data_IF_582116443465
#
_entry.id   IF_582116443465
#
_cell.length_a   1.000
_cell.length_b   1.000
_cell.length_c   1.000
_cell.angle_alpha   90.00
_cell.angle_beta   90.00
_cell.angle_gamma   90.00
#
_symmetry.space_group_name_H-M   'P 1'
#
loop_
_entity.id
_entity.type
_entity.pdbx_description
1 polymer ?
#
# COMPACT_ATOMS: atom_id res chain seq x y z
N UNK A 1 -4.49 17.99 12.12
CA UNK A 1 -4.38 16.95 13.47
C UNK A 1 -5.17 15.62 12.96
N UNK A 2 -4.25 14.71 12.58
CA UNK A 2 -4.54 13.17 12.79
C UNK A 2 -5.10 12.34 13.51
N UNK A 3 -6.54 12.18 13.67
CA UNK A 3 -7.14 11.72 14.88
C UNK A 3 -6.15 10.44 14.94
N UNK A 4 -6.63 10.05 16.39
CA UNK A 4 -6.38 8.82 17.04
C UNK A 4 -6.62 7.64 16.66
N UNK A 5 -5.52 6.88 16.27
CA UNK A 5 -5.53 5.23 15.57
C UNK A 5 -6.46 4.49 16.65
N UNK A 6 -7.35 3.80 16.16
CA UNK A 6 -8.38 3.27 16.61
C UNK A 6 -8.11 2.20 16.55
N UNK A 7 -7.44 1.73 15.60
CA UNK A 7 -7.40 0.38 15.07
C UNK A 7 -5.66 0.13 14.77
N UNK A 8 -5.17 -1.11 15.33
CA UNK A 8 -3.89 -1.81 15.69
C UNK A 8 -3.04 -1.00 14.42
N UNK A 9 -1.50 -0.85 14.94
CA UNK A 9 -0.73 -0.07 13.84
C UNK A 9 -0.55 -0.30 12.47
N UNK A 10 -0.56 -1.84 12.57
CA UNK A 10 -0.16 -2.90 11.33
C UNK A 10 -1.71 -2.46 10.18
N UNK A 11 -2.61 -2.15 10.64
CA UNK A 11 -3.49 -1.80 9.40
C UNK A 11 -3.04 -0.72 8.32
N UNK A 12 -2.02 0.01 8.48
CA UNK A 12 -1.35 1.23 7.31
C UNK A 12 -0.64 0.28 6.54
N UNK A 13 -0.69 1.56 5.53
CA UNK A 13 0.71 1.09 4.61
C UNK A 13 2.21 1.69 4.97
N UNK A 14 3.23 1.19 5.16
CA UNK A 14 4.45 1.77 5.26
C UNK A 14 4.96 3.29 4.49
N UNK A 15 4.64 2.72 3.27
CA UNK A 15 4.53 3.96 2.56
C UNK A 15 3.09 4.99 2.65
N UNK A 16 4.09 6.38 2.89
CA UNK A 16 3.15 7.78 3.76
C UNK A 16 3.01 8.47 2.42
N UNK A 17 3.14 8.27 0.98
CA UNK A 17 3.03 9.43 -0.05
C UNK A 17 1.27 8.46 -0.31
N UNK A 18 0.98 9.18 -1.42
CA UNK A 18 0.08 9.20 -2.88
C UNK A 18 0.30 8.07 -3.39
N UNK A 19 -0.50 7.34 -3.33
CA UNK A 19 -2.26 7.26 -2.71
C UNK A 19 -2.23 6.29 -1.50
N UNK A 20 -1.19 5.68 -0.94
CA UNK A 20 -1.31 5.17 0.26
C UNK A 20 -1.84 5.90 1.50
N UNK A 21 -1.46 7.13 1.48
CA UNK A 21 -1.94 7.96 2.77
C UNK A 21 -3.00 8.39 2.87
N UNK A 22 -4.13 7.67 1.59
CA UNK A 22 -5.55 7.88 1.13
C UNK A 22 -6.38 6.82 1.74
N UNK A 23 -5.48 5.70 2.20
CA UNK A 23 -6.43 4.36 2.18
C UNK A 23 -6.72 4.59 4.59
N UNK A 24 -7.34 4.31 4.78
CA UNK A 24 -7.85 3.84 6.24
C UNK A 24 -8.24 2.61 6.85
N UNK A 25 -7.98 2.08 7.65
CA UNK A 25 -8.36 0.77 8.00
C UNK A 25 -10.02 1.31 9.04
N UNK A 26 -11.36 0.13 8.20
CA UNK A 26 -12.58 0.74 8.75
C UNK A 26 -13.09 -0.39 9.17
N UNK A 27 -12.57 -1.63 9.51
CA UNK A 27 -12.76 -2.59 10.44
C UNK A 27 -11.92 -4.00 9.78
N UNK A 28 -12.99 -5.08 9.79
CA UNK A 28 -13.09 -6.55 9.05
C UNK A 28 -14.24 -6.76 8.92
N UNK A 29 -13.54 -7.54 7.65
CA UNK A 29 -15.38 -8.60 6.66
C UNK A 29 -15.54 -9.70 8.30
N UNK A 30 -16.77 -10.41 7.66
CA UNK A 30 -16.74 -11.40 7.98
C UNK A 30 -15.81 -12.86 8.28
N UNK A 31 -15.32 -12.72 7.64
CA UNK A 31 -13.74 -13.54 7.62
C UNK A 31 -12.72 -12.75 8.33
N UNK A 32 -13.13 -12.12 8.99
CA UNK A 32 -11.49 -11.54 9.45
C UNK A 32 -10.47 -10.44 8.65
N UNK A 33 -11.03 -10.21 7.63
CA UNK A 33 -10.35 -9.87 6.14
C UNK A 33 -10.49 -8.38 6.39
N UNK A 34 -9.21 -7.21 6.53
CA UNK A 34 -9.39 -5.50 6.78
C UNK A 34 -10.07 -5.60 5.62
N UNK A 35 -10.53 -4.15 6.19
CA UNK A 35 -11.60 -3.40 5.09
C UNK A 35 -10.79 -1.63 4.88
N UNK A 36 -10.92 -1.44 4.34
CA UNK A 36 -10.54 0.27 4.14
C UNK A 36 -11.34 1.10 3.22
N UNK A 37 -11.39 2.22 4.32
CA UNK A 37 -12.31 3.51 3.39
C UNK A 37 -11.15 4.36 2.54
N UNK A 38 -11.82 5.03 1.09
CA UNK A 38 -11.04 5.52 0.37
C UNK A 38 -11.22 6.94 0.60
N UNK A 39 -10.36 8.04 1.17
CA UNK A 39 -10.98 9.34 1.17
C UNK A 39 -11.31 10.41 -0.14
N UNK A 40 -12.44 10.78 0.41
CA UNK A 40 -12.87 11.25 -0.61
C UNK A 40 -13.83 10.60 -1.72
N UNK A 41 -13.71 8.84 -1.55
CA UNK A 41 -14.41 7.99 -3.05
C UNK A 41 -15.92 8.53 -2.51
N UNK A 42 -16.15 8.41 -1.37
CA UNK A 42 -17.63 8.37 -1.08
C UNK A 42 -18.09 6.60 -1.09
N UNK A 43 -17.93 5.82 -1.84
CA UNK A 43 -17.87 4.03 -1.94
C UNK A 43 -17.22 3.56 -0.48
N UNK A 44 -18.09 2.18 0.01
CA UNK A 44 -18.16 1.57 0.80
C UNK A 44 -16.35 1.22 1.28
N UNK A 45 -16.19 0.98 2.38
CA UNK A 45 -15.44 0.19 2.64
C UNK A 45 -15.12 -1.42 2.04
N UNK A 46 -13.78 -1.76 1.43
CA UNK A 46 -13.76 -2.43 1.39
C UNK A 46 -12.18 -3.34 1.42
N UNK A 47 -11.96 -4.57 0.23
CA UNK A 47 -10.56 -4.88 0.64
C UNK A 47 -9.13 -4.00 -0.35
N UNK A 48 -8.16 -4.25 0.45
CA UNK A 48 -6.86 -3.65 0.26
C UNK A 48 -6.79 -3.42 -1.43
N UNK A 49 -6.80 -4.13 -2.75
CA UNK A 49 -6.31 -3.95 -3.35
C UNK A 49 -7.62 -3.36 -4.38
N UNK A 50 -8.83 -3.56 -4.21
CA UNK A 50 -9.75 -2.78 -4.67
C UNK A 50 -9.78 -0.59 -4.10
N UNK A 51 -9.14 -1.10 -2.81
CA UNK A 51 -9.43 0.23 -1.88
C UNK A 51 -8.13 1.11 -2.79
N UNK A 52 -6.57 0.52 -2.96
CA UNK A 52 -5.55 1.05 -3.20
C UNK A 52 -5.68 1.19 -4.95
N UNK A 53 -6.73 0.45 -5.72
CA UNK A 53 -6.91 0.90 -7.07
C UNK A 53 -7.89 1.83 -7.18
N UNK A 54 -8.94 2.49 -6.39
CA UNK A 54 -9.58 3.62 -6.03
C UNK A 54 -8.78 5.11 -5.58
N UNK A 55 -8.13 4.49 -4.95
CA UNK A 55 -7.24 5.47 -3.97
C UNK A 55 -6.33 6.52 -5.56
N UNK A 56 -5.57 5.09 -5.96
CA UNK A 56 -4.79 5.37 -6.91
C UNK A 56 -5.88 6.61 -8.05
N UNK A 57 -6.69 5.67 -8.65
CA UNK A 57 -7.50 6.51 -9.44
C UNK A 57 -7.87 8.01 -9.26
N UNK A 58 -8.45 8.29 -7.96
CA UNK A 58 -8.70 9.61 -7.73
C UNK A 58 -7.92 10.43 -7.42
N UNK A 59 -6.54 10.11 -6.75
CA UNK A 59 -5.12 10.68 -6.76
C UNK A 59 -4.01 10.79 -7.32
N UNK A 60 -4.11 9.93 -8.53
CA UNK A 60 -2.82 9.54 -8.93
C UNK A 60 -1.78 8.91 -8.10
N UNK A 61 -0.11 9.03 -8.00
CA UNK A 61 0.94 8.53 -7.13
C UNK A 61 2.13 8.22 -8.29
N UNK A 62 3.25 7.94 -7.49
CA UNK A 62 4.43 7.17 -8.12
C UNK A 62 4.36 5.77 -8.30
N UNK A 63 5.22 5.52 -9.53
CA UNK A 63 5.82 4.22 -10.01
C UNK A 63 6.48 3.55 -9.04
N UNK A 64 6.57 2.58 -7.90
CA UNK A 64 7.04 2.27 -6.85
C UNK A 64 8.63 2.21 -7.12
N UNK A 65 8.80 1.87 -8.39
CA UNK A 65 10.16 1.00 -8.64
C UNK A 65 10.87 2.12 -9.54
N UNK A 66 10.19 2.79 -10.42
CA UNK A 66 11.08 3.68 -11.53
C UNK A 66 10.32 5.23 -11.06
N UNK A 67 9.81 5.47 -10.00
CA UNK A 67 9.37 6.84 -9.27
C UNK A 67 8.34 7.90 -10.53
N UNK A 68 8.63 7.12 -11.67
CA UNK A 68 7.58 8.21 -12.61
C UNK A 68 6.16 8.51 -11.68
N UNK A 69 6.19 9.83 -12.29
CA UNK A 69 4.99 10.65 -12.00
C UNK A 69 3.70 9.81 -12.90
N UNK A 70 2.65 9.17 -11.96
CA UNK A 70 1.47 8.25 -12.22
C UNK A 70 0.15 9.10 -12.05
N UNK A 71 -0.32 10.18 -12.91
CA UNK A 71 -1.85 10.79 -12.81
C UNK A 71 -2.55 10.26 -12.54
N UNK A 72 -3.80 10.81 -11.81
CA UNK A 72 -4.92 10.26 -11.34
C UNK A 72 -5.97 9.88 -12.88
N UNK A 73 -6.80 9.04 -12.80
CA UNK A 73 -7.57 8.24 -14.36
C UNK A 73 -6.69 7.62 -15.55
N UNK A 74 -5.37 8.21 -14.90
CA UNK A 74 -4.63 6.98 -15.74
C UNK A 74 -4.95 5.80 -16.41
N UNK A 75 -5.03 5.20 -17.59
CA UNK A 75 -5.56 4.34 -18.16
C UNK A 75 -5.06 2.56 -17.69
N UNK A 76 -5.99 2.38 -17.17
CA UNK A 76 -5.59 0.77 -16.82
C UNK A 76 -4.62 0.00 -17.62
N UNK A 77 -4.32 -0.21 -18.78
CA UNK A 77 -3.31 -0.47 -19.53
C UNK A 77 -2.25 0.55 -18.91
N UNK A 78 -1.81 1.18 -18.36
CA UNK A 78 -0.63 1.56 -17.85
C UNK A 78 -0.12 1.21 -16.33
N UNK A 79 -1.14 0.93 -15.85
CA UNK A 79 -0.67 0.98 -14.18
C UNK A 79 -1.23 -0.65 -13.50
N UNK A 80 -0.57 -1.18 -12.99
CA UNK A 80 -0.85 -2.33 -11.95
C UNK A 80 -0.74 -2.28 -10.51
N UNK A 81 -0.91 -2.87 -9.70
CA UNK A 81 -0.59 -3.43 -8.59
C UNK A 81 0.42 -4.42 -8.28
N UNK A 82 1.37 -4.36 -7.57
CA UNK A 82 2.04 -5.28 -7.68
C UNK A 82 2.32 -5.68 -6.42
N UNK A 83 2.81 -6.91 -5.92
CA UNK A 83 3.15 -7.56 -4.46
C UNK A 83 4.60 -7.04 -4.58
N UNK A 84 5.31 -7.20 -3.30
CA UNK A 84 6.46 -6.75 -2.73
C UNK A 84 6.88 -7.89 -2.68
N UNK A 85 6.26 -8.71 -1.99
CA UNK A 85 6.76 -10.33 -1.80
C UNK A 85 6.01 -11.31 -2.96
N UNK A 86 6.27 -11.30 -4.03
CA UNK A 86 5.08 -12.23 -4.73
C UNK A 86 4.72 -13.32 -4.14
N UNK A 87 2.93 -13.70 -5.01
CA UNK A 87 2.21 -14.14 -3.81
C UNK A 87 2.81 -15.88 -4.42
N UNK A 88 3.73 -16.43 -5.26
CA UNK A 88 4.48 -17.65 -5.32
C UNK A 88 4.82 -17.96 -4.11
N UNK A 89 5.82 -16.58 -3.74
CA UNK A 89 6.72 -17.21 -2.34
C UNK A 89 6.14 -16.27 -0.90
N UNK A 90 4.51 -16.65 -1.20
CA UNK A 90 3.75 -16.55 -0.31
C UNK A 90 3.20 -14.75 0.14
N UNK A 91 3.53 -14.30 -0.73
CA UNK A 91 2.97 -12.88 -0.63
C UNK A 91 1.44 -13.00 -0.62
N UNK A 92 0.70 -11.71 0.47
CA UNK A 92 -0.30 -11.57 0.85
C UNK A 92 -1.01 -10.66 -0.22
N UNK A 93 -2.52 -10.52 0.47
CA UNK A 93 -3.44 -9.29 -0.49
C UNK A 93 -3.59 -7.90 0.73
N UNK A 94 -2.84 -8.06 1.79
CA UNK A 94 -2.83 -6.97 2.87
C UNK A 94 -2.19 -5.66 2.36
N UNK A 95 -2.66 -4.95 2.78
CA UNK A 95 -2.21 -2.99 2.43
C UNK A 95 -0.67 -3.00 2.17
N UNK A 96 -0.01 -4.02 3.10
CA UNK A 96 1.55 -3.60 3.54
C UNK A 96 2.10 -4.56 2.00
N UNK A 97 1.95 -5.26 1.90
CA UNK A 97 2.24 -6.11 0.48
C UNK A 97 1.65 -5.34 -0.90
N UNK A 98 1.34 -4.51 -0.81
CA UNK A 98 0.43 -3.86 -1.69
C UNK A 98 1.38 -2.44 -2.60
N UNK A 99 1.97 -2.42 -4.03
CA UNK A 99 2.92 -0.69 -4.21
C UNK A 99 1.41 -0.74 -6.04
N UNK A 100 1.97 0.55 -5.90
CA UNK A 100 1.64 0.95 -7.35
C UNK A 100 2.65 0.75 -8.05
N UNK A 101 2.53 0.26 -9.66
CA UNK A 101 3.71 0.06 -10.52
C UNK A 101 3.18 0.37 -11.77
N UNK A 102 4.35 0.78 -12.75
CA UNK A 102 3.57 1.18 -13.84
C UNK A 102 3.99 -0.52 -14.81
N UNK A 103 3.29 -0.73 -15.90
CA UNK A 103 3.09 -1.83 -16.59
C UNK A 103 4.43 -2.44 -16.61
N UNK A 104 4.98 -2.00 -17.44
CA UNK A 104 6.85 -1.81 -17.58
C UNK A 104 7.59 -2.41 -16.55
N UNK A 105 7.23 -1.60 -15.34
CA UNK A 105 8.24 -2.19 -14.30
C UNK A 105 7.98 -3.59 -13.70
N UNK A 106 6.60 -3.51 -13.98
CA UNK A 106 5.48 -4.75 -12.93
C UNK A 106 6.13 -5.93 -14.16
N UNK A 107 6.28 -5.77 -15.33
CA UNK A 107 6.19 -6.50 -15.77
C UNK A 107 7.52 -7.14 -15.90
N UNK A 108 8.75 -6.44 -16.23
CA UNK A 108 10.15 -6.43 -15.79
C UNK A 108 10.57 -6.86 -14.53
N UNK A 109 9.61 -6.85 -12.81
CA UNK A 109 10.34 -7.55 -12.66
C UNK A 109 9.52 -8.93 -12.41
N UNK A 110 8.40 -9.19 -12.82
CA UNK A 110 7.46 -10.42 -13.08
C UNK A 110 7.62 -11.20 -11.76
N UNK A 111 7.84 -12.47 -11.41
CA UNK A 111 8.24 -13.22 -10.29
C UNK A 111 9.22 -12.76 -9.09
N UNK A 112 10.55 -11.99 -9.63
CA UNK A 112 11.53 -12.02 -8.75
C UNK A 112 10.73 -11.03 -7.02
N UNK A 113 11.60 -11.11 -6.66
CA UNK A 113 11.48 -10.25 -4.92
C UNK A 113 12.13 -8.82 -5.21
N UNK A 114 11.34 -8.12 -4.94
CA UNK A 114 11.61 -6.29 -4.67
C UNK A 114 12.92 -5.90 -5.03
N UNK A 115 14.11 -6.90 -3.60
CA UNK A 115 15.70 -6.76 -3.77
C UNK A 115 16.64 -6.86 -4.92
N UNK A 116 16.04 -8.25 -5.20
CA UNK A 116 16.50 -8.66 -6.38
C UNK A 116 16.75 -7.62 -7.63
N UNK A 117 15.50 -7.40 -8.08
CA UNK A 117 14.89 -6.38 -8.96
C UNK A 117 15.40 -4.85 -8.83
N UNK A 118 15.34 -4.04 -7.72
CA UNK A 118 15.39 -2.61 -7.38
C UNK A 118 15.46 -2.78 -6.29
N UNK A 119 16.97 -2.44 -5.82
CA UNK A 119 17.77 -2.36 -4.65
C UNK A 119 17.08 -0.93 -4.05
N UNK A 120 17.19 -0.10 -4.54
CA UNK A 120 16.93 1.52 -4.31
C UNK A 120 15.25 1.65 -3.75
N UNK A 121 14.25 0.94 -4.54
CA UNK A 121 12.80 0.61 -4.14
C UNK A 121 12.53 -0.35 -3.05
N UNK A 122 13.50 -1.37 -3.06
CA UNK A 122 13.31 -2.19 -1.40
C UNK A 122 14.36 -1.82 -0.40
N UNK A 123 15.26 -0.36 -0.63
CA UNK A 123 15.44 0.07 0.26
C UNK A 123 14.96 1.00 1.21
N UNK A 124 14.30 1.93 0.22
CA UNK A 124 13.35 3.04 0.76
C UNK A 124 12.20 1.86 1.28
N UNK A 125 11.50 1.14 0.91
CA UNK A 125 10.55 0.51 1.14
C UNK A 125 11.08 -0.47 2.86
N UNK A 126 11.82 -1.24 2.73
CA UNK A 126 12.86 -1.26 4.19
C UNK A 126 12.33 -0.18 5.34
N UNK A 127 12.85 1.05 4.79
CA UNK A 127 12.93 2.07 5.70
C UNK A 127 12.03 2.50 6.59
N UNK A 128 10.98 2.57 5.53
CA UNK A 128 9.86 2.49 5.37
C UNK A 128 9.13 1.72 6.17
N UNK A 129 8.54 0.55 6.38
CA UNK A 129 8.39 0.05 7.18
C UNK A 129 9.22 -0.43 8.47
N UNK A 130 10.20 -0.37 8.61
CA UNK A 130 11.17 -0.01 9.62
C UNK A 130 10.64 1.01 10.96
N UNK A 131 10.78 2.20 9.96
CA UNK A 131 10.06 3.41 10.63
C UNK A 131 8.48 3.29 11.03
N UNK A 132 7.56 2.98 10.15
CA UNK A 132 6.20 2.28 10.27
C UNK A 132 5.73 1.46 11.83
N UNK A 133 7.07 0.03 11.79
CA UNK A 133 7.08 -0.97 13.11
C UNK A 133 7.39 -0.08 14.20
N UNK A 134 8.27 0.67 14.07
CA UNK A 134 9.03 1.37 15.61
C UNK A 134 7.69 2.54 15.35
N UNK A 135 6.92 3.18 14.96
CA UNK A 135 6.11 3.74 15.67
C UNK A 135 4.34 3.29 15.98
N UNK A 136 4.56 1.68 15.30
CA UNK A 136 3.46 0.96 16.16
C UNK A 136 3.93 0.52 17.44
N UNK A 137 5.04 0.50 17.43
CA UNK A 137 5.78 -0.47 19.30
C UNK A 137 5.59 0.98 20.16
N UNK A 138 5.56 2.25 19.57
CA UNK A 138 5.70 3.82 20.25
C UNK A 138 3.75 3.49 21.05
N UNK A 139 3.25 3.67 19.68
CA UNK A 139 1.68 3.92 19.88
C UNK A 139 0.85 2.37 20.70
N UNK A 140 1.78 1.71 20.97
CA UNK A 140 1.19 0.09 21.53
C UNK A 140 1.41 0.51 22.96
N UNK A 141 3.11 0.60 23.67
CA UNK A 141 3.81 1.34 24.80
C UNK A 141 2.89 2.71 25.56
N UNK A 142 2.48 3.58 24.68
CA UNK A 142 1.44 4.36 25.25
C UNK A 142 0.43 4.45 25.57
N UNK A 143 -0.54 3.72 24.92
CA UNK A 143 -1.88 2.85 25.18
C UNK A 143 -1.91 1.71 26.44
N UNK A 144 -0.75 1.25 27.04
CA UNK A 144 -0.81 0.65 28.48
C UNK A 144 -0.42 1.43 29.57
#
# INVERSE_FOLDING_TARGET
MVPPMKHGPIAHHPLTETPYNKLFHAGNSAHGVPLYAVLGSGAPPCKAPTALRSAFNLYGGRCFYCRAIMPPHVSMQKVSLDHVVPRKQGGTNLLHNLVIACKDCNRAKAASPIGAFRQDSSRAYLDALEAHIADAIRALSASG
#
